data_IF_798085918648
#
_entry.id   IF_798085918648
#
_cell.length_a   1.000
_cell.length_b   1.000
_cell.length_c   1.000
_cell.angle_alpha   90.00
_cell.angle_beta   90.00
_cell.angle_gamma   90.00
#
_symmetry.space_group_name_H-M   'P 1'
#
loop_
_entity.id
_entity.type
_entity.pdbx_description
1 polymer ?
#
# COMPACT_ATOMS: atom_id res chain seq x y z
N UNK A 1 -0.82 -15.95 -18.00
CA UNK A 1 -1.80 -15.80 -17.28
C UNK A 1 -2.61 -16.66 -16.26
N UNK A 2 -1.89 -17.75 -16.49
CA UNK A 2 -2.08 -19.08 -15.67
C UNK A 2 -1.34 -18.80 -13.77
N UNK A 3 -0.26 -18.14 -14.18
CA UNK A 3 0.36 -17.86 -13.05
C UNK A 3 -0.03 -16.79 -11.94
N UNK A 4 -0.35 -16.27 -12.70
CA UNK A 4 -1.16 -14.83 -12.38
C UNK A 4 -2.39 -15.29 -11.43
N UNK A 5 -3.25 -15.85 -11.98
CA UNK A 5 -4.34 -16.41 -11.09
C UNK A 5 -3.83 -17.48 -9.92
N UNK A 6 -3.04 -18.44 -10.04
CA UNK A 6 -2.72 -19.43 -9.34
C UNK A 6 -2.27 -18.50 -8.10
N UNK A 7 -0.95 -17.15 -8.19
CA UNK A 7 -0.40 -16.65 -7.39
C UNK A 7 -1.73 -15.95 -6.59
N UNK A 8 -2.47 -15.25 -7.29
CA UNK A 8 -3.72 -14.90 -6.57
C UNK A 8 -4.33 -15.33 -5.80
N UNK A 9 -5.12 -16.45 -6.25
CA UNK A 9 -6.21 -17.20 -5.66
C UNK A 9 -5.20 -17.94 -4.35
N UNK A 10 -4.25 -18.34 -4.20
CA UNK A 10 -3.19 -19.17 -3.09
C UNK A 10 -2.95 -17.60 -2.37
N UNK A 11 -2.65 -16.79 -2.67
CA UNK A 11 -1.98 -15.25 -1.45
C UNK A 11 -3.91 -14.99 -0.74
N UNK A 12 -4.94 -14.63 -1.86
CA UNK A 12 -6.34 -14.34 -1.21
C UNK A 12 -6.66 -15.33 -0.20
N UNK A 13 -6.96 -16.69 -0.38
CA UNK A 13 -6.63 -17.78 0.67
C UNK A 13 -5.36 -18.01 1.87
N UNK A 14 -4.38 -17.46 1.54
CA UNK A 14 -3.97 -17.52 2.95
C UNK A 14 -4.28 -15.95 3.66
N UNK A 15 -4.29 -15.08 3.05
CA UNK A 15 -4.84 -13.63 3.90
C UNK A 15 -5.92 -14.23 4.36
N UNK A 16 -7.27 -15.01 3.55
CA UNK A 16 -8.22 -15.02 4.26
C UNK A 16 -8.30 -15.58 5.54
N UNK A 17 -7.55 -17.01 5.22
CA UNK A 17 -6.91 -17.82 6.98
C UNK A 17 -6.37 -17.15 7.78
N UNK A 18 -5.68 -16.68 7.47
CA UNK A 18 -4.99 -15.77 8.63
C UNK A 18 -5.39 -14.23 8.79
N UNK A 19 -6.45 -13.71 8.30
CA UNK A 19 -7.52 -12.60 9.18
C UNK A 19 -7.28 -12.35 10.33
N UNK A 20 -7.19 -13.51 10.98
CA UNK A 20 -7.44 -12.99 12.72
C UNK A 20 -6.04 -12.03 13.29
N UNK A 21 -4.68 -12.56 12.76
CA UNK A 21 -3.71 -12.44 12.78
C UNK A 21 -3.36 -10.95 12.53
N UNK A 22 -4.35 -10.00 11.50
CA UNK A 22 -4.45 -8.85 11.59
C UNK A 22 -4.87 -7.90 12.74
N UNK A 23 -5.84 -8.56 13.73
CA UNK A 23 -6.61 -8.13 14.74
C UNK A 23 -5.82 -7.04 15.13
N UNK A 24 -5.71 -5.62 15.33
CA UNK A 24 -5.03 -5.05 16.16
C UNK A 24 -5.24 -4.27 17.79
N UNK A 25 -6.14 -5.02 18.03
CA UNK A 25 -7.27 -4.49 19.14
C UNK A 25 -7.31 -5.31 20.52
N UNK A 26 -5.59 -6.06 20.93
CA UNK A 26 -5.56 -6.55 22.03
C UNK A 26 -4.83 -5.38 22.61
N UNK A 27 -5.27 -5.24 23.99
CA UNK A 27 -4.31 -3.85 24.91
C UNK A 27 -3.16 -4.50 25.19
N UNK A 28 -2.65 -5.80 25.62
CA UNK A 28 -1.62 -6.40 26.08
C UNK A 28 -0.69 -6.97 25.11
N UNK A 29 -1.41 -6.56 23.82
CA UNK A 29 0.02 -7.36 22.74
C UNK A 29 1.18 -6.01 22.21
N UNK A 30 2.17 -6.91 23.15
CA UNK A 30 3.31 -5.90 22.64
C UNK A 30 3.87 -5.93 21.29
N UNK A 31 3.16 -6.41 20.12
CA UNK A 31 2.91 -6.61 18.58
C UNK A 31 2.45 -6.02 18.15
N UNK A 32 0.93 -4.85 19.13
CA UNK A 32 0.37 -4.47 18.54
C UNK A 32 0.10 -3.33 17.46
N UNK A 33 1.46 -2.30 17.58
CA UNK A 33 1.83 -1.36 16.56
C UNK A 33 2.35 -1.86 15.12
N UNK A 34 2.84 -2.86 15.17
CA UNK A 34 2.69 -3.98 13.94
C UNK A 34 1.69 -4.54 13.55
N UNK A 35 0.50 -5.11 13.79
CA UNK A 35 -0.47 -5.88 14.07
C UNK A 35 -1.40 -4.20 13.33
N UNK A 36 -1.47 -3.29 13.78
CA UNK A 36 -2.08 -1.97 13.11
C UNK A 36 -1.69 -1.49 12.20
N UNK A 37 -0.22 -1.54 11.85
CA UNK A 37 0.52 -1.20 10.53
C UNK A 37 -0.39 -2.13 9.32
N UNK A 38 -0.06 -3.35 9.82
CA UNK A 38 -0.49 -4.60 8.78
C UNK A 38 -2.05 -4.01 8.98
N UNK A 39 -3.32 -4.59 9.73
CA UNK A 39 -4.37 -3.57 9.46
C UNK A 39 -4.56 -2.92 8.92
N UNK A 40 -4.44 -1.47 8.44
CA UNK A 40 -4.36 -0.13 7.92
C UNK A 40 -3.84 -0.81 6.36
N UNK A 41 -2.87 -1.19 6.27
CA UNK A 41 -2.46 -1.92 4.94
C UNK A 41 -3.62 -3.08 3.88
N UNK A 42 -3.57 -3.53 4.93
CA UNK A 42 -4.80 -5.17 4.53
C UNK A 42 -6.28 -4.19 4.09
N UNK A 43 -6.66 -2.93 4.99
CA UNK A 43 -7.62 -2.01 4.84
C UNK A 43 -7.21 -1.05 3.08
N UNK A 44 -6.12 -0.63 3.44
CA UNK A 44 -5.66 -0.10 2.08
C UNK A 44 -5.84 -0.10 1.20
N UNK A 45 -5.45 -1.90 0.97
CA UNK A 45 -5.60 -2.56 -0.26
C UNK A 45 -6.86 -3.31 -0.32
N UNK A 46 -7.50 -3.31 0.21
CA UNK A 46 -9.54 -3.84 0.16
C UNK A 46 -9.80 -2.63 -0.54
N UNK A 47 -9.36 -1.58 -0.09
CA UNK A 47 -9.74 -0.16 -0.45
C UNK A 47 -9.78 -0.17 -1.90
N UNK A 48 -8.60 0.10 -2.12
CA UNK A 48 -8.02 0.17 -3.85
C UNK A 48 -9.00 -1.47 -4.66
N UNK A 49 -8.67 -2.42 -4.17
CA UNK A 49 -9.63 -3.29 -4.79
C UNK A 49 -11.07 -2.88 -5.10
N UNK A 50 -11.38 -2.65 -4.25
CA UNK A 50 -12.83 -1.83 -4.18
C UNK A 50 -13.61 -0.89 -4.72
N UNK A 51 -12.33 0.05 -4.80
CA UNK A 51 -12.64 1.27 -6.21
C UNK A 51 -12.23 0.76 -7.70
N UNK A 52 -11.46 -0.52 -7.45
CA UNK A 52 -11.54 -0.92 -8.71
C UNK A 52 -12.55 -1.95 -9.38
N UNK A 53 -13.20 -2.51 -8.65
CA UNK A 53 -14.89 -2.72 -8.61
C UNK A 53 -14.33 -4.63 -8.04
N UNK A 54 -13.10 -5.15 -8.00
CA UNK A 54 -13.19 -6.09 -6.95
C UNK A 54 -14.43 -6.66 -6.02
N UNK A 55 -15.01 -7.06 -6.13
CA UNK A 55 -16.06 -8.10 -5.10
C UNK A 55 -15.86 -9.55 -5.20
N UNK A 56 -15.09 -10.33 -5.46
CA UNK A 56 -15.10 -11.75 -5.40
C UNK A 56 -14.53 -12.34 -3.97
N UNK A 57 -14.88 -13.25 -3.87
CA UNK A 57 -15.31 -14.11 -2.55
C UNK A 57 -14.00 -13.84 -1.32
N UNK A 58 -12.88 -13.70 -1.66
CA UNK A 58 -11.80 -13.64 -0.52
C UNK A 58 -11.90 -12.09 0.02
N UNK A 59 -11.66 -11.40 -0.71
CA UNK A 59 -12.05 -9.33 -1.10
C UNK A 59 -13.36 -9.07 0.08
N UNK A 60 -14.55 -9.95 -0.90
CA UNK A 60 -15.79 -9.54 -0.02
C UNK A 60 -15.56 -9.86 1.35
N UNK A 61 -14.70 -11.37 1.83
CA UNK A 61 -15.08 -11.56 3.44
C UNK A 61 -14.40 -10.83 4.35
N UNK A 62 -12.79 -10.57 3.29
CA UNK A 62 -11.24 -9.90 4.25
C UNK A 62 -12.31 -8.03 4.30
N UNK A 63 -13.12 -7.91 3.27
CA UNK A 63 -13.58 -6.43 3.59
C UNK A 63 -14.61 -6.09 5.31
N UNK A 64 -15.40 -7.62 4.46
CA UNK A 64 -16.33 -7.50 6.19
C UNK A 64 -15.35 -7.32 7.51
N UNK A 65 -14.57 -8.55 7.37
CA UNK A 65 -13.72 -8.44 8.76
C UNK A 65 -13.10 -7.31 9.34
N UNK A 66 -12.40 -6.64 8.39
CA UNK A 66 -11.60 -5.48 8.09
C UNK A 66 -13.22 -4.21 8.61
N UNK A 67 -14.18 -4.12 7.88
CA UNK A 67 -15.57 -3.16 8.22
C UNK A 67 -16.01 -3.40 9.86
N UNK A 68 -15.65 -5.04 10.51
CA UNK A 68 -16.33 -5.05 11.42
C UNK A 68 -15.14 -4.43 12.91
N UNK A 69 -14.33 -4.99 11.95
CA UNK A 69 -13.28 -4.10 13.12
C UNK A 69 -13.13 -3.29 13.27
N UNK A 70 -13.38 -1.62 12.40
CA UNK A 70 -13.21 -0.62 12.65
C UNK A 70 -13.95 0.24 13.92
N UNK A 71 -15.15 -0.24 13.87
CA UNK A 71 -16.10 1.02 15.03
C UNK A 71 -15.77 -0.04 16.36
N UNK A 72 -14.73 -0.92 16.55
CA UNK A 72 -14.27 -1.63 17.73
C UNK A 72 -12.97 -0.43 18.58
N UNK A 73 -12.43 0.72 17.59
CA UNK A 73 -11.01 1.35 18.14
C UNK A 73 -11.39 2.77 18.48
N UNK A 74 -10.12 2.45 19.54
CA UNK A 74 -10.51 4.59 19.82
C UNK A 74 -9.00 5.03 18.76
N UNK A 75 -9.45 5.34 17.70
CA UNK A 75 -9.43 6.13 16.76
C UNK A 75 -8.36 6.88 17.10
N UNK A 76 -9.33 8.60 18.14
CA UNK A 76 -8.63 9.44 18.81
C UNK A 76 -7.85 9.54 19.46
N UNK A 77 -7.43 8.44 20.61
CA UNK A 77 -6.36 7.68 21.76
C UNK A 77 -5.43 7.49 20.84
N UNK A 78 -5.47 6.66 19.80
CA UNK A 78 -4.41 6.58 18.68
C UNK A 78 -3.71 7.87 18.20
N UNK A 79 -4.30 8.52 17.59
CA UNK A 79 -3.76 9.59 16.67
C UNK A 79 -2.89 10.56 17.69
N UNK A 80 -3.27 10.49 18.56
CA UNK A 80 -2.88 11.52 19.85
C UNK A 80 -1.28 11.33 20.11
N UNK A 81 -1.16 9.61 20.09
CA UNK A 81 -0.21 8.67 20.62
C UNK A 81 0.75 8.81 19.87
N UNK A 82 0.64 8.95 18.19
CA UNK A 82 1.33 8.74 16.82
C UNK A 82 0.52 10.19 16.01
N UNK A 83 0.99 10.93 15.48
CA UNK A 83 0.46 11.84 14.33
C UNK A 83 0.44 11.74 13.25
N UNK A 84 1.76 10.81 13.43
CA UNK A 84 1.80 10.30 12.14
C UNK A 84 0.52 9.42 11.74
N UNK A 85 -0.28 8.66 12.54
CA UNK A 85 -1.11 7.90 12.23
C UNK A 85 -1.85 8.06 11.66
N UNK A 86 -2.12 9.55 11.14
CA UNK A 86 -3.23 10.43 10.49
C UNK A 86 -3.09 9.67 9.02
N UNK A 87 -2.09 9.43 8.02
CA UNK A 87 -1.92 9.06 7.32
C UNK A 87 -2.91 7.13 7.31
N UNK A 88 -2.66 6.71 7.94
CA UNK A 88 -3.34 4.97 8.30
C UNK A 88 -4.80 6.04 8.55
N UNK A 89 -5.04 6.18 9.21
CA UNK A 89 -7.03 6.56 9.97
C UNK A 89 -7.30 7.43 8.26
N UNK A 90 -6.71 8.40 7.47
CA UNK A 90 -6.85 8.57 5.91
C UNK A 90 -7.28 7.30 5.49
N UNK A 91 -6.60 6.03 5.16
CA UNK A 91 -6.51 5.31 4.19
C UNK A 91 -7.87 4.38 4.84
N UNK A 92 -8.07 4.17 6.24
CA UNK A 92 -9.20 3.58 6.40
C UNK A 92 -10.20 4.22 6.06
N UNK A 93 -10.19 5.52 6.32
CA UNK A 93 -11.46 6.45 6.16
C UNK A 93 -11.64 5.93 4.44
N UNK A 94 -10.91 5.95 3.27
CA UNK A 94 -11.34 5.96 2.40
C UNK A 94 -11.43 4.30 1.73
N UNK A 95 -11.19 2.86 2.38
CA UNK A 95 -11.78 2.05 2.90
C UNK A 95 -13.08 1.69 3.27
N UNK A 96 -13.46 2.30 3.98
CA UNK A 96 -14.86 2.16 5.01
C UNK A 96 -15.68 3.39 3.57
N UNK A 97 -15.56 3.86 3.23
CA UNK A 97 -16.17 4.47 2.29
C UNK A 97 -16.57 3.14 0.58
N UNK A 98 -14.98 3.61 0.47
CA UNK A 98 -15.33 1.91 -0.67
C UNK A 98 -16.21 0.87 -0.54
N UNK A 99 -15.99 0.65 1.32
CA UNK A 99 -16.97 -0.45 1.49
C UNK A 99 -18.47 -0.01 1.73
N UNK A 100 -18.93 0.96 1.47
CA UNK A 100 -20.33 1.66 1.47
C UNK A 100 -20.63 2.31 2.79
N UNK A 101 -19.85 2.41 3.91
CA UNK A 101 -20.12 2.70 5.76
C UNK A 101 -19.48 3.84 5.37
N UNK A 102 -19.92 5.00 6.44
CA UNK A 102 -19.90 5.97 6.55
C UNK A 102 -17.99 6.38 7.32
N UNK A 103 -17.52 7.12 6.63
CA UNK A 103 -16.05 7.59 6.72
C UNK A 103 -15.98 8.54 7.53
N UNK A 104 -17.61 9.10 8.12
CA UNK A 104 -16.89 10.89 8.68
C UNK A 104 -16.76 10.79 10.18
N UNK A 105 -16.95 9.33 10.28
CA UNK A 105 -16.01 9.22 12.33
C UNK A 105 -14.66 9.57 12.21
N UNK A 106 -14.47 8.30 11.30
CA UNK A 106 -12.55 8.82 10.79
C UNK A 106 -12.43 9.87 10.59
N UNK A 107 -12.74 10.83 9.02
CA UNK A 107 -12.63 12.07 8.87
C UNK A 107 -12.63 13.15 9.93
N UNK A 108 -13.57 13.28 10.82
CA UNK A 108 -13.33 14.03 12.01
C UNK A 108 -12.62 14.34 13.12
N UNK A 109 -12.10 13.08 13.43
CA UNK A 109 -10.79 12.68 13.73
C UNK A 109 -9.66 13.62 12.97
N UNK A 110 -9.34 13.05 12.04
CA UNK A 110 -8.27 13.57 11.22
C UNK A 110 -8.42 15.45 11.26
N UNK A 111 -9.57 15.84 10.90
CA UNK A 111 -9.86 17.08 11.30
C UNK A 111 -9.88 17.82 12.25
N UNK A 112 -9.36 17.05 13.34
CA UNK A 112 -9.66 18.02 14.95
C UNK A 112 -7.40 17.83 14.66
N UNK A 113 -6.86 16.79 14.33
CA UNK A 113 -6.01 16.75 14.25
C UNK A 113 -4.97 18.03 13.48
N UNK A 114 -5.83 18.14 12.61
CA UNK A 114 -5.59 19.21 10.99
C UNK A 114 -5.10 20.58 12.07
N UNK A 115 -6.67 20.91 12.61
CA UNK A 115 -7.12 22.10 13.47
C UNK A 115 -5.98 22.39 14.34
N UNK A 116 -5.42 21.49 14.94
CA UNK A 116 -4.10 21.73 16.46
C UNK A 116 -2.72 22.36 15.47
N UNK A 117 -2.45 21.46 14.35
CA UNK A 117 -1.43 21.81 13.42
C UNK A 117 -0.70 20.98 13.27
N UNK A 118 -1.26 19.60 14.34
CA UNK A 118 -0.43 18.26 14.31
C UNK A 118 0.26 17.85 12.75
N UNK A 119 -0.54 18.18 11.76
CA UNK A 119 0.01 17.42 10.28
C UNK A 119 1.00 18.31 10.20
N UNK A 120 1.11 19.32 10.12
CA UNK A 120 1.93 20.27 9.56
C UNK A 120 3.19 20.19 10.32
N UNK A 121 3.53 19.92 11.66
CA UNK A 121 4.48 19.46 12.47
C UNK A 121 5.17 17.85 12.36
N UNK A 122 4.67 17.33 11.34
CA UNK A 122 5.19 15.81 10.84
C UNK A 122 6.08 15.90 9.62
N UNK A 123 7.51 15.31 10.68
CA UNK A 123 8.45 15.23 9.60
C UNK A 123 8.65 13.63 9.16
N UNK A 124 8.20 13.95 7.87
CA UNK A 124 7.76 12.95 7.24
C UNK A 124 8.82 12.71 5.89
N UNK A 125 9.44 11.42 4.93
CA UNK A 125 10.35 11.49 4.17
C UNK A 125 9.18 12.13 2.52
N UNK A 126 9.44 12.91 2.13
CA UNK A 126 9.23 13.32 0.85
C UNK A 126 7.90 12.48 0.33
N UNK A 127 7.97 11.40 0.02
CA UNK A 127 7.18 10.68 -0.83
C UNK A 127 6.00 10.16 0.33
N UNK A 128 6.24 10.63 1.33
CA UNK A 128 4.89 10.19 2.55
C UNK A 128 4.35 11.43 2.64
N UNK A 129 5.37 12.99 2.52
CA UNK A 129 4.46 13.96 2.53
C UNK A 129 3.15 13.83 1.12
N UNK A 130 3.80 13.67 0.45
CA UNK A 130 2.95 13.48 -1.11
C UNK A 130 1.40 12.71 -0.96
N UNK A 131 2.03 11.32 -0.08
CA UNK A 131 0.66 10.67 0.16
C UNK A 131 -0.03 10.96 1.13
N UNK A 132 0.30 11.67 2.09
CA UNK A 132 -0.46 12.69 2.87
C UNK A 132 -1.03 13.79 1.90
N UNK A 133 -0.51 14.64 1.30
CA UNK A 133 -1.24 15.63 0.64
C UNK A 133 -2.30 14.87 -0.39
N UNK A 134 -1.96 14.16 -0.87
CA UNK A 134 -3.15 12.93 -1.87
C UNK A 134 -4.25 12.92 -1.18
N UNK A 135 -3.91 11.82 0.01
CA UNK A 135 -5.08 11.21 0.88
C UNK A 135 -5.66 12.31 1.89
N UNK A 136 -5.27 13.36 1.70
CA UNK A 136 -6.36 14.63 2.66
C UNK A 136 -6.90 15.01 1.25
N UNK A 137 -6.15 15.78 -0.11
CA UNK A 137 -7.48 15.62 -1.23
C UNK A 137 -8.66 14.38 -1.19
N UNK A 138 -7.99 13.66 -1.00
CA UNK A 138 -8.97 12.01 -1.37
C UNK A 138 -10.00 11.67 -0.89
N UNK A 139 -9.82 12.53 0.44
CA UNK A 139 -10.79 12.64 1.75
C UNK A 139 -11.53 13.92 1.70
N UNK A 140 -11.47 15.02 0.88
CA UNK A 140 -12.32 15.86 0.90
C UNK A 140 -11.22 16.87 2.23
N UNK A 141 -10.42 16.53 2.37
CA UNK A 141 -9.89 17.26 3.92
C UNK A 141 -8.37 18.45 3.19
N UNK A 142 -8.41 18.49 1.65
CA UNK A 142 -7.20 19.26 1.52
C UNK A 142 -7.78 20.41 0.44
N UNK A 143 -8.60 21.15 0.84
CA UNK A 143 -9.40 22.70 0.27
C UNK A 143 -8.20 23.24 0.38
N UNK A 144 -7.71 23.66 -0.87
CA UNK A 144 -6.58 25.19 -0.61
C UNK A 144 -4.97 24.37 -0.97
N UNK A 145 -5.33 23.13 -0.75
CA UNK A 145 -3.51 22.22 -0.80
C UNK A 145 -3.23 21.76 -2.10
N UNK A 146 -3.68 22.17 -3.41
CA UNK A 146 -2.92 22.11 -4.49
C UNK A 146 -1.63 22.59 -4.83
N UNK A 147 -1.13 23.70 -4.50
CA UNK A 147 0.18 24.28 -4.53
C UNK A 147 0.85 23.43 -3.72
N UNK A 148 -0.09 22.96 -2.51
CA UNK A 148 1.48 22.20 -1.85
C UNK A 148 1.75 20.98 -2.36
N UNK A 149 0.88 20.25 -2.67
CA UNK A 149 1.03 19.35 -4.15
C UNK A 149 1.81 19.17 -5.23
N UNK A 150 1.72 20.35 -5.68
CA UNK A 150 2.60 19.99 -6.84
C UNK A 150 4.17 20.56 -6.29
N UNK A 151 4.44 21.51 -5.22
CA UNK A 151 5.56 20.94 -4.41
C UNK A 151 5.86 20.10 -4.05
N UNK A 152 5.31 19.21 -3.55
CA UNK A 152 5.27 17.74 -2.68
C UNK A 152 6.01 17.01 -3.46
N UNK A 153 4.69 16.92 -4.81
CA UNK A 153 5.77 15.95 -6.40
C UNK A 153 7.29 16.18 -6.94
N UNK A 154 7.32 17.50 -7.05
CA UNK A 154 8.61 17.86 -6.95
C UNK A 154 9.72 17.51 -5.89
N UNK A 155 9.27 17.65 -4.73
CA UNK A 155 10.61 16.84 -3.63
C UNK A 155 10.52 15.44 -3.45
N UNK A 156 9.47 15.19 -3.79
CA UNK A 156 9.24 13.56 -3.90
C UNK A 156 9.85 12.83 -5.26
N UNK A 157 10.39 13.36 -6.23
CA UNK A 157 10.47 13.18 -7.68
C UNK A 157 11.94 13.09 -7.67
N UNK A 158 12.56 14.56 -6.93
CA UNK A 158 14.32 15.21 -6.77
C UNK A 158 15.21 13.84 -7.05
N UNK A 159 15.06 13.03 -5.47
CA UNK A 159 15.83 12.23 -5.12
C UNK A 159 15.68 10.74 -6.30
N UNK A 160 14.97 10.50 -7.23
CA UNK A 160 14.36 9.86 -7.71
C UNK A 160 15.42 9.82 -9.31
N UNK A 161 15.66 11.07 -9.48
CA UNK A 161 17.05 11.66 -10.37
C UNK A 161 17.87 11.39 -10.74
N UNK A 162 18.80 10.70 -9.68
CA UNK A 162 20.09 10.40 -9.43
C UNK A 162 20.30 8.88 -10.42
N UNK A 163 21.14 8.04 -10.68
CA UNK A 163 21.60 7.51 -10.92
C UNK A 163 20.45 5.67 -10.59
N UNK A 164 19.72 4.87 -11.03
CA UNK A 164 19.46 3.57 -10.34
C UNK A 164 19.90 2.76 -10.06
N UNK A 165 21.46 2.78 -10.14
CA UNK A 165 22.61 1.73 -9.63
C UNK A 165 22.69 2.48 -8.31
N UNK A 166 22.39 3.58 -7.90
CA UNK A 166 22.65 3.92 -6.42
C UNK A 166 21.85 4.06 -5.30
N UNK A 167 20.40 3.85 -6.03
CA UNK A 167 19.21 3.57 -5.04
C UNK A 167 19.26 2.28 -3.84
N UNK A 168 18.86 2.74 -2.77
CA UNK A 168 18.91 1.38 -1.85
C UNK A 168 17.13 1.02 -1.94
N UNK A 169 17.00 0.84 -0.57
CA UNK A 169 16.07 -0.17 -0.47
C UNK A 169 14.83 1.04 -0.66
N UNK A 170 14.97 1.40 0.42
CA UNK A 170 14.42 3.56 0.38
C UNK A 170 13.98 3.71 -0.53
N UNK A 171 15.05 4.00 -1.75
CA UNK A 171 14.52 4.61 -2.41
C UNK A 171 13.72 3.90 -3.53
N UNK A 172 13.72 2.67 -3.66
CA UNK A 172 12.81 1.87 -4.31
C UNK A 172 11.19 1.26 -3.44
N UNK A 173 11.22 1.93 -2.44
CA UNK A 173 10.05 1.93 -1.92
C UNK A 173 9.13 3.35 -1.77
N UNK A 174 10.52 4.38 -2.17
CA UNK A 174 9.97 5.87 -1.88
C UNK A 174 9.01 5.95 -3.54
N UNK A 175 9.81 5.32 -4.49
CA UNK A 175 9.45 4.89 -5.90
C UNK A 175 7.71 4.35 -6.31
N UNK A 176 7.74 3.53 -5.59
CA UNK A 176 6.76 2.70 -5.64
C UNK A 176 5.36 3.37 -5.11
N UNK A 177 5.34 4.14 -3.65
CA UNK A 177 4.42 5.07 -3.15
C UNK A 177 4.23 6.19 -3.76
N UNK A 178 5.17 6.90 -4.66
CA UNK A 178 5.11 8.23 -5.34
C UNK A 178 4.08 7.59 -6.35
N UNK A 179 4.38 6.76 -7.11
CA UNK A 179 3.39 6.02 -8.00
C UNK A 179 2.00 5.38 -8.02
N UNK A 180 1.55 5.06 -6.88
CA UNK A 180 0.53 4.67 -5.90
C UNK A 180 -0.21 6.19 -5.81
N UNK A 181 0.64 7.14 -5.23
CA UNK A 181 0.10 8.37 -5.31
C UNK A 181 -0.66 9.16 -6.32
N UNK A 182 0.41 8.76 -6.89
CA UNK A 182 0.11 9.44 -8.94
C UNK A 182 -1.03 8.69 -9.46
N UNK A 183 -1.12 7.62 -9.27
CA UNK A 183 -2.09 6.99 -10.05
C UNK A 183 -3.51 6.73 -9.71
N UNK A 184 -3.65 6.91 -8.24
CA UNK A 184 -4.81 6.75 -6.94
C UNK A 184 -4.89 5.24 -7.19
N UNK A 185 -3.95 4.80 -7.16
CA UNK A 185 -3.93 3.31 -6.83
C UNK A 185 -4.39 2.47 -8.22
N UNK A 186 -4.60 3.28 -9.39
CA UNK A 186 -4.96 3.12 -10.53
C UNK A 186 -6.04 3.33 -11.29
N UNK A 187 -6.91 4.52 -10.16
CA UNK A 187 -7.94 5.23 -10.71
C UNK A 187 -7.83 6.15 -11.34
N UNK A 188 -6.74 6.77 -11.47
CA UNK A 188 -6.57 8.25 -12.22
C UNK A 188 -5.07 7.60 -13.05
N UNK A 189 -4.90 8.59 -14.07
CA UNK A 189 -3.76 8.45 -15.32
C UNK A 189 -2.67 9.04 -14.56
N UNK A 190 -1.36 9.39 -14.48
CA UNK A 190 -0.91 10.12 -13.89
C UNK A 190 -0.22 10.84 -14.63
N UNK A 191 -0.46 11.09 -16.26
CA UNK A 191 -0.50 12.21 -16.76
C UNK A 191 -1.54 13.32 -16.62
N UNK A 192 -2.24 13.08 -16.08
CA UNK A 192 -3.41 13.98 -15.62
C UNK A 192 -3.05 15.28 -14.75
N UNK A 193 -1.77 14.37 -13.71
CA UNK A 193 -1.72 15.55 -12.37
C UNK A 193 -0.08 15.31 -12.91
N UNK A 194 0.77 14.79 -13.29
CA UNK A 194 2.33 14.84 -13.50
C UNK A 194 2.93 15.15 -15.48
N UNK A 195 3.83 16.21 -15.64
CA UNK A 195 4.12 16.15 -16.55
C UNK A 195 4.40 15.31 -17.41
N UNK A 196 4.59 14.64 -18.53
CA UNK A 196 4.99 13.35 -19.45
C UNK A 196 5.45 13.20 -19.38
N UNK A 197 6.94 13.99 -19.34
CA UNK A 197 8.37 13.79 -18.93
C UNK A 197 8.85 12.92 -17.59
N UNK A 198 8.19 13.97 -16.51
CA UNK A 198 8.34 12.83 -15.13
C UNK A 198 7.58 11.18 -15.14
N UNK A 199 6.22 11.24 -15.68
CA UNK A 199 5.40 9.95 -15.91
C UNK A 199 6.50 8.88 -16.86
N UNK A 200 7.18 9.51 -17.91
CA UNK A 200 7.87 8.76 -18.70
C UNK A 200 9.62 8.20 -17.91
N UNK A 201 9.75 8.85 -17.24
CA UNK A 201 10.92 8.56 -16.24
C UNK A 201 10.85 7.59 -15.20
N UNK A 202 9.21 8.08 -14.54
CA UNK A 202 9.00 6.75 -13.73
C UNK A 202 8.65 5.49 -14.47
N UNK A 203 8.02 5.38 -15.30
CA UNK A 203 7.99 4.34 -15.96
C UNK A 203 9.31 3.56 -16.66
N UNK A 204 10.09 4.10 -16.91
CA UNK A 204 11.69 3.69 -17.08
C UNK A 204 12.15 3.54 -15.55
N UNK A 205 11.98 3.92 -14.76
CA UNK A 205 12.77 3.58 -13.58
C UNK A 205 12.35 2.41 -12.70
N UNK A 206 10.64 2.53 -12.69
CA UNK A 206 10.11 1.12 -12.14
C UNK A 206 10.09 -0.16 -13.02
N UNK A 207 10.74 -0.01 -14.20
CA UNK A 207 10.84 -1.48 -15.18
C UNK A 207 11.94 -1.82 -15.11
N UNK A 208 13.07 -0.78 -14.86
CA UNK A 208 14.31 -1.06 -14.24
C UNK A 208 14.71 -1.73 -12.92
N UNK A 209 13.83 -1.19 -11.31
CA UNK A 209 14.02 -1.58 -10.51
C UNK A 209 13.03 -2.74 -10.63
N UNK A 210 12.18 -3.16 -11.11
CA UNK A 210 11.72 -4.74 -11.25
C UNK A 210 12.41 -5.52 -11.73
N UNK A 211 12.92 -5.43 -12.46
CA UNK A 211 14.37 -6.32 -12.75
C UNK A 211 15.42 -6.32 -11.97
N UNK A 212 15.82 -5.17 -11.07
CA UNK A 212 16.67 -5.65 -9.98
C UNK A 212 16.18 -6.26 -8.99
N UNK A 213 14.80 -5.88 -8.46
CA UNK A 213 13.99 -6.68 -7.61
C UNK A 213 14.02 -8.38 -7.75
N UNK A 214 13.64 -8.46 -9.14
CA UNK A 214 13.57 -10.26 -9.72
C UNK A 214 14.88 -10.61 -9.49
N UNK A 215 16.05 -10.32 -9.86
CA UNK A 215 17.19 -10.67 -9.30
C UNK A 215 17.88 -10.64 -8.17
N UNK A 216 17.74 -9.50 -7.21
CA UNK A 216 17.76 -10.08 -5.93
C UNK A 216 16.81 -10.91 -5.29
N UNK A 217 15.80 -11.68 -5.39
CA UNK A 217 14.87 -12.33 -5.12
C UNK A 217 13.96 -11.85 -4.37
N UNK A 218 13.64 -10.11 -4.04
CA UNK A 218 12.82 -9.19 -3.68
C UNK A 218 11.74 -9.00 -4.02
N UNK A 219 10.64 -10.63 -3.34
CA UNK A 219 9.81 -10.56 -4.18
C UNK A 219 8.43 -9.22 -3.13
N UNK A 220 8.73 -8.98 -1.93
CA UNK A 220 7.90 -7.69 -1.83
C UNK A 220 7.82 -6.41 -2.56
N UNK A 221 8.63 -5.91 -2.80
CA UNK A 221 9.48 -4.55 -3.61
C UNK A 221 8.67 -5.07 -5.37
N UNK A 222 9.03 -6.74 -5.70
CA UNK A 222 9.02 -6.67 -6.83
C UNK A 222 7.57 -6.52 -7.08
N UNK A 223 6.20 -7.32 -6.07
CA UNK A 223 4.63 -7.07 -6.11
C UNK A 223 4.78 -5.65 -6.23
N UNK A 224 4.94 -4.56 -5.61
CA UNK A 224 4.96 -3.56 -5.62
C UNK A 224 4.88 -2.76 -6.90
N UNK A 225 6.06 -3.01 -7.49
CA UNK A 225 6.50 -2.47 -8.84
C UNK A 225 5.78 -3.14 -10.14
N UNK A 226 5.73 -4.20 -9.95
CA UNK A 226 4.19 -5.30 -10.98
C UNK A 226 3.35 -4.00 -10.69
N UNK A 227 2.34 -3.73 -9.77
CA UNK A 227 1.27 -2.73 -9.07
C UNK A 227 1.70 -1.45 -10.13
N UNK A 228 2.78 -1.06 -9.77
CA UNK A 228 2.98 0.30 -10.31
C UNK A 228 2.93 0.19 -11.51
N UNK A 229 3.65 -0.81 -12.59
CA UNK A 229 4.19 -0.80 -13.82
C UNK A 229 2.50 -1.19 -14.56
N UNK A 230 1.68 -1.61 -13.98
CA UNK A 230 0.12 -1.47 -13.94
C UNK A 230 -0.34 -0.56 -14.24
N UNK A 231 -0.74 0.36 -13.51
CA UNK A 231 -1.06 1.52 -12.95
C UNK A 231 -0.46 2.67 -13.96
N UNK A 232 0.89 2.66 -14.40
CA UNK A 232 1.44 3.80 -14.83
C UNK A 232 0.86 3.16 -16.62
N UNK A 233 0.55 1.80 -16.90
CA UNK A 233 0.76 1.31 -17.84
C UNK A 233 1.25 1.04 -18.95
N UNK A 234 2.38 0.34 -18.68
CA UNK A 234 3.73 0.33 -19.11
C UNK A 234 3.41 -1.11 -19.95
N UNK A 235 3.67 -1.05 -21.29
CA UNK A 235 3.85 -2.36 -22.03
C UNK A 235 4.76 -2.97 -22.11
N UNK A 236 5.31 -4.04 -21.41
CA UNK A 236 6.76 -5.10 -20.73
C UNK A 236 6.00 -6.15 -20.17
N UNK A 237 6.15 -6.63 -20.80
CA UNK A 237 5.41 -8.29 -21.10
C UNK A 237 6.29 -9.05 -20.43
N UNK A 238 7.31 -9.15 -19.91
CA UNK A 238 8.29 -9.45 -19.23
C UNK A 238 8.11 -9.64 -17.79
N UNK A 239 7.31 -7.72 -17.01
CA UNK A 239 6.93 -7.90 -15.66
C UNK A 239 5.73 -8.26 -15.13
N UNK A 240 4.76 -8.89 -16.41
CA UNK A 240 3.95 -9.91 -16.09
C UNK A 240 4.27 -11.45 -15.68
N UNK A 241 4.39 -11.80 -17.03
CA UNK A 241 5.01 -13.17 -16.92
C UNK A 241 5.86 -13.72 -16.19
N UNK A 242 7.21 -13.32 -16.25
CA UNK A 242 8.23 -13.52 -15.54
C UNK A 242 7.74 -13.27 -14.01
N UNK A 243 7.40 -11.74 -13.51
CA UNK A 243 7.54 -11.93 -12.43
C UNK A 243 6.14 -13.05 -11.60
N UNK A 244 5.13 -12.90 -12.61
CA UNK A 244 4.52 -14.14 -11.62
C UNK A 244 5.05 -15.63 -11.91
N UNK A 245 5.71 -16.08 -12.76
CA UNK A 245 6.18 -17.22 -12.86
C UNK A 245 7.14 -17.43 -11.86
N UNK A 246 7.91 -16.38 -11.09
CA UNK A 246 9.09 -16.35 -10.26
C UNK A 246 7.82 -16.45 -9.16
N UNK A 247 7.02 -15.37 -8.26
CA UNK A 247 6.64 -15.36 -7.53
C UNK A 247 5.21 -16.70 -7.07
N UNK A 248 4.85 -17.93 -8.42
CA UNK A 248 4.24 -18.98 -8.23
C UNK A 248 5.29 -19.48 -7.63
N UNK A 249 6.79 -19.71 -8.00
CA UNK A 249 8.34 -20.72 -7.90
C UNK A 249 8.37 -20.27 -6.01
N UNK A 250 7.64 -19.46 -5.48
CA UNK A 250 8.22 -19.24 -4.32
C UNK A 250 7.19 -18.82 -3.11
N UNK A 251 6.08 -19.05 -4.05
CA UNK A 251 4.70 -19.32 -3.50
C UNK A 251 4.81 -20.84 -2.64
N UNK A 252 4.39 -20.56 -1.23
CA UNK A 252 4.28 -21.86 -0.16
C UNK A 252 3.22 -22.48 -0.89
N UNK A 253 2.94 -23.75 -0.02
CA UNK A 253 2.03 -24.41 -0.10
C UNK A 253 0.44 -24.28 0.73
N UNK A 254 0.50 -23.45 1.57
CA UNK A 254 -0.21 -22.59 2.00
C UNK A 254 -0.87 -21.08 1.30
N UNK A 255 -0.04 -21.20 0.27
CA UNK A 255 -0.78 -19.90 -0.49
C UNK A 255 0.29 -18.08 -0.03
N UNK A 256 1.05 -18.64 0.68
CA UNK A 256 2.09 -17.65 1.14
C UNK A 256 3.03 -17.05 0.42
N UNK A 257 3.42 -16.15 0.29
CA UNK A 257 4.97 -15.42 -0.27
C UNK A 257 5.73 -14.57 1.04
N UNK A 258 6.79 -15.73 1.29
CA UNK A 258 7.81 -15.21 2.09
C UNK A 258 8.90 -13.65 1.94
N UNK A 259 8.68 -12.96 2.68
CA UNK A 259 9.71 -11.69 2.08
C UNK A 259 11.41 -12.08 2.42
N UNK A 260 11.83 -12.85 2.71
CA UNK A 260 12.71 -13.49 3.17
C UNK A 260 12.59 -14.90 3.07
N UNK A 261 13.77 -15.72 2.99
CA UNK A 261 14.23 -17.39 2.70
C UNK A 261 13.93 -18.23 4.05
N UNK A 262 14.51 -17.04 5.27
CA UNK A 262 14.60 -18.28 5.90
C UNK A 262 13.25 -17.90 7.04
N UNK A 263 12.61 -18.87 7.37
CA UNK A 263 11.38 -18.22 8.46
C UNK A 263 12.09 -18.37 9.95
N UNK A 264 11.32 -17.25 10.42
CA UNK A 264 11.93 -17.22 12.45
C UNK A 264 11.06 -18.30 12.88
N UNK A 265 12.00 -18.84 14.30
CA UNK A 265 11.17 -19.88 15.06
C UNK A 265 9.76 -19.01 15.81
N UNK A 266 9.22 -17.81 15.69
CA UNK A 266 7.91 -17.54 16.38
C UNK A 266 7.06 -17.21 15.15
N UNK A 267 5.84 -17.93 15.70
CA UNK A 267 4.85 -17.45 15.08
C UNK A 267 4.24 -15.89 14.32
N UNK A 268 4.14 -15.62 15.19
CA UNK A 268 4.10 -13.84 15.22
C UNK A 268 5.36 -13.70 14.15
N UNK A 269 6.41 -13.62 14.24
CA UNK A 269 7.33 -13.24 13.24
C UNK A 269 7.12 -14.07 11.81
N UNK A 270 6.69 -15.24 11.88
CA UNK A 270 6.34 -15.61 10.51
C UNK A 270 5.10 -15.22 10.01
N UNK A 271 4.11 -14.33 10.65
CA UNK A 271 2.99 -13.55 10.18
C UNK A 271 3.33 -12.65 9.40
N UNK A 272 4.40 -12.24 10.18
CA UNK A 272 4.80 -10.30 10.39
C UNK A 272 5.96 -10.58 8.90
N UNK A 273 6.82 -11.46 8.57
CA UNK A 273 7.75 -11.74 7.31
C UNK A 273 6.81 -12.17 6.03
N UNK A 274 5.51 -12.49 6.19
CA UNK A 274 4.98 -12.99 5.01
C UNK A 274 3.84 -11.83 4.85
N UNK A 275 3.21 -12.05 5.38
CA UNK A 275 1.85 -10.72 5.00
C UNK A 275 1.86 -9.52 4.02
N UNK A 276 3.14 -8.61 4.07
CA UNK A 276 3.08 -8.12 3.09
C UNK A 276 3.36 -8.33 1.65
N UNK A 277 4.37 -9.43 1.78
CA UNK A 277 4.74 -9.87 0.00
C UNK A 277 3.31 -10.37 -0.34
N UNK A 278 2.72 -11.25 0.19
CA UNK A 278 1.57 -11.94 0.31
C UNK A 278 0.42 -11.08 -0.31
N UNK A 279 -0.03 -10.05 0.60
CA UNK A 279 -0.48 -9.14 0.60
C UNK A 279 -0.57 -8.35 -0.94
N UNK A 280 0.50 -7.92 -1.26
CA UNK A 280 1.14 -7.10 -2.37
C UNK A 280 1.16 -8.01 -4.12
N UNK A 281 1.01 -9.18 -3.10
CA UNK A 281 0.73 -10.18 -4.70
C UNK A 281 -0.29 -10.68 -5.05
N UNK A 282 -1.31 -10.47 -4.13
CA UNK A 282 -2.82 -10.41 -4.45
C UNK A 282 -3.42 -9.08 -5.03
N UNK A 283 -2.85 -8.20 -4.78
CA UNK A 283 -3.45 -6.58 -5.44
C UNK A 283 -2.76 -6.87 -6.36
N UNK A 284 -1.35 -7.01 -6.74
CA UNK A 284 -0.48 -7.03 -8.65
C UNK A 284 -1.82 -7.80 -8.98
N UNK A 285 -2.26 -9.31 -8.66
CA UNK A 285 -2.66 -10.10 -9.32
C UNK A 285 -4.43 -9.53 -10.17
N UNK A 286 -5.17 -8.73 -8.91
CA UNK A 286 -6.70 -7.91 -9.31
C UNK A 286 -6.32 -6.85 -10.40
#
# INVERSE_FOLDING_TARGET
MEERARVGDGCWSWLTSQRDAFTPFREDDPVRPKRLLAYGELAGILGCCLRRGARGGPVAALTSFVDDGLDGYDWEAQALRGPAFVVALLTVARFREAAGGDPAPLRAVVARHLALGNVDALELAPYRMLELEHLLAANGLGAGRRSAYARRLRDALAPLRRSPSAFSAHDRYALTHLVFALCDDGTRDAEDVAPRRDVAMLRRLVALCARMALAEGALDVLAELVSCARHLRLDEPWLTDEAFAFAASAQDADGSIPTFREPPDVEDARFFQRYHATLMWAHAAT
#
